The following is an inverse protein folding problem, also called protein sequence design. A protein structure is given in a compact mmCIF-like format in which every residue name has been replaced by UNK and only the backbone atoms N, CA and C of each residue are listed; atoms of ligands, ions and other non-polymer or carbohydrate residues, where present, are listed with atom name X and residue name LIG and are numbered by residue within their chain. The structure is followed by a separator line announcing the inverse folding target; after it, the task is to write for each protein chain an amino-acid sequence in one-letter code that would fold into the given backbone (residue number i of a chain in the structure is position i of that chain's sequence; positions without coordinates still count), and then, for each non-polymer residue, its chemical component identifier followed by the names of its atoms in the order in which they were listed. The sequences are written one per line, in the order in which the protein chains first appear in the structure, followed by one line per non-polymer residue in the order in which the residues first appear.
data_IF_498517372863
#
_entry.id   IF_498517372863
#
_cell.length_a   1.000
_cell.length_b   1.000
_cell.length_c   1.000
_cell.angle_alpha   90.00
_cell.angle_beta   90.00
_cell.angle_gamma   90.00
#
_symmetry.space_group_name_H-M   'P 1'
#
loop_
_entity.id
_entity.type
_entity.pdbx_description
1 polymer ?
#
# COMPACT_ATOMS: atom_id res chain seq x y z
N UNK A 1 5.11 25.85 -14.66
CA UNK A 1 4.04 26.76 -13.51
C UNK A 1 4.59 27.50 -12.69
N UNK A 2 4.34 28.69 -12.34
CA UNK A 2 4.88 29.08 -10.96
C UNK A 2 3.79 29.08 -9.43
N UNK A 3 3.69 28.66 -8.77
CA UNK A 3 2.52 28.55 -7.45
C UNK A 3 3.09 29.31 -6.46
N UNK A 4 2.17 29.66 -5.81
CA UNK A 4 2.74 30.71 -4.18
C UNK A 4 2.48 29.34 -3.13
N UNK A 5 3.30 29.20 -2.57
CA UNK A 5 3.32 28.45 -1.13
C UNK A 5 2.20 29.24 0.15
N UNK A 6 1.24 28.29 0.59
CA UNK A 6 0.49 29.12 1.65
C UNK A 6 0.51 28.50 3.02
N UNK A 7 -0.04 28.87 3.70
CA UNK A 7 0.41 28.46 5.50
C UNK A 7 -0.24 26.68 5.51
N UNK A 8 -1.26 26.60 4.02
CA UNK A 8 -2.18 25.04 3.72
C UNK A 8 -0.60 24.37 3.35
N UNK A 9 0.16 25.07 2.43
CA UNK A 9 1.27 24.16 1.75
C UNK A 9 1.06 24.55 0.17
N UNK A 10 1.66 23.79 -0.55
CA UNK A 10 1.51 23.81 -2.26
C UNK A 10 0.45 23.32 -2.55
N UNK A 11 -0.58 24.21 -3.50
CA UNK A 11 -2.23 22.91 -3.88
C UNK A 11 -0.81 22.43 -5.22
N UNK A 12 -1.55 21.18 -5.94
CA UNK A 12 -1.08 20.78 -6.91
C UNK A 12 -2.52 20.55 -7.22
N UNK A 13 -2.21 20.49 -8.81
CA UNK A 13 -3.97 20.36 -9.86
C UNK A 13 -4.39 19.19 -9.93
N UNK A 14 -5.31 18.68 -9.74
CA UNK A 14 -5.55 17.26 -9.74
C UNK A 14 -5.82 16.53 -10.66
N UNK A 15 -5.54 17.47 -12.27
CA UNK A 15 -5.30 16.71 -13.41
C UNK A 15 -4.01 16.74 -13.65
N UNK A 16 -3.30 16.74 -13.03
CA UNK A 16 -2.11 15.89 -12.53
C UNK A 16 -1.55 14.67 -12.07
N UNK A 17 -2.68 14.42 -11.44
CA UNK A 17 -2.87 12.78 -10.80
C UNK A 17 -3.86 12.59 -11.29
N UNK A 18 -4.14 12.40 -12.28
CA UNK A 18 -5.56 11.47 -12.80
C UNK A 18 -5.05 10.12 -13.02
N UNK A 19 -6.05 8.98 -12.75
CA UNK A 19 -5.66 8.06 -12.44
C UNK A 19 -5.01 7.08 -11.27
N UNK A 20 -4.36 8.25 -10.50
CA UNK A 20 -3.27 7.95 -9.35
C UNK A 20 -4.61 7.64 -8.10
N UNK A 21 -4.40 6.93 -7.71
CA UNK A 21 -5.13 6.62 -6.42
C UNK A 21 -4.00 7.22 -4.74
N UNK A 22 -2.81 6.60 -5.31
CA UNK A 22 -1.53 6.95 -3.99
C UNK A 22 -0.46 7.24 -4.66
N UNK A 23 0.55 8.35 -3.63
CA UNK A 23 1.24 8.64 -3.72
C UNK A 23 2.30 8.52 -2.82
N UNK A 24 3.91 8.47 -3.00
CA UNK A 24 4.69 8.99 -2.50
C UNK A 24 5.13 9.60 -2.29
N UNK A 25 5.62 10.79 -1.40
CA UNK A 25 5.96 12.07 -1.19
C UNK A 25 7.76 11.71 -0.83
N UNK A 26 8.71 12.46 -1.91
CA UNK A 26 10.44 12.11 -1.47
C UNK A 26 10.87 13.42 -1.64
N UNK A 27 11.84 13.41 -0.47
CA UNK A 27 12.52 14.78 -0.34
C UNK A 27 13.57 14.82 -0.46
N UNK A 28 14.47 15.17 -1.80
CA UNK A 28 15.96 14.87 -2.06
C UNK A 28 16.61 15.69 -2.78
N UNK A 29 17.70 16.58 -2.14
CA UNK A 29 18.71 17.24 -3.18
C UNK A 29 18.31 18.82 -3.30
N UNK A 30 17.11 19.27 -2.78
CA UNK A 30 16.12 20.41 -2.88
C UNK A 30 14.65 20.56 -3.73
N UNK A 31 14.84 19.13 -3.77
CA UNK A 31 13.65 18.76 -4.92
C UNK A 31 12.55 17.92 -4.69
N UNK A 32 11.37 18.06 -4.36
CA UNK A 32 10.42 17.27 -3.63
C UNK A 32 9.56 16.27 -4.79
N UNK A 33 9.99 15.26 -5.15
CA UNK A 33 9.24 13.99 -5.70
C UNK A 33 8.05 13.54 -5.39
N UNK A 34 7.09 13.64 -6.34
CA UNK A 34 5.65 12.78 -5.88
C UNK A 34 5.53 11.88 -6.86
N UNK A 35 5.61 10.88 -6.57
CA UNK A 35 5.45 9.28 -7.43
C UNK A 35 4.31 8.57 -6.89
N UNK A 36 3.74 7.91 -8.29
CA UNK A 36 2.69 7.02 -7.86
C UNK A 36 3.35 6.03 -7.16
N UNK A 37 2.16 5.23 -6.61
CA UNK A 37 2.41 4.14 -5.62
C UNK A 37 1.87 2.89 -6.68
N UNK A 38 2.74 2.11 -7.25
CA UNK A 38 1.85 1.41 -8.33
C UNK A 38 1.70 -0.51 -7.90
N UNK A 39 2.49 -0.40 -6.56
CA UNK A 39 2.50 -2.02 -5.65
C UNK A 39 1.51 -1.98 -5.09
N UNK A 40 0.13 -2.92 -5.80
CA UNK A 40 -0.95 -3.56 -4.86
C UNK A 40 -0.16 -3.56 -3.41
N UNK A 41 -0.78 -3.16 -2.07
CA UNK A 41 -0.72 -3.66 -0.90
C UNK A 41 -0.88 -4.99 -0.34
N UNK A 42 0.80 -5.70 -0.30
CA UNK A 42 0.88 -7.03 -0.21
C UNK A 42 -0.71 -7.53 0.86
N UNK A 43 -1.03 -6.90 1.41
CA UNK A 43 -2.07 -7.60 2.78
C UNK A 43 -3.21 -7.30 2.24
N UNK A 44 -3.51 -7.03 0.80
CA UNK A 44 -4.87 -7.10 -0.26
C UNK A 44 -4.68 -8.68 -1.27
N UNK A 45 -3.33 -8.86 -1.33
CA UNK A 45 -3.20 -10.68 -1.64
C UNK A 45 -2.86 -11.33 -1.04
N UNK A 46 -3.10 -11.45 0.52
CA UNK A 46 -3.30 -12.29 1.39
C UNK A 46 -4.64 -13.06 1.14
N UNK A 47 -4.34 -14.24 1.85
CA UNK A 47 -5.70 -15.51 1.53
C UNK A 47 -6.48 -15.70 0.02
N UNK A 48 -5.35 -14.96 -0.98
CA UNK A 48 -6.24 -15.00 -2.60
C UNK A 48 -5.67 -16.27 -3.16
N UNK A 49 -4.21 -17.01 -2.26
CA UNK A 49 -3.78 -18.10 -2.10
C UNK A 49 -3.67 -18.90 -1.43
N UNK A 50 -4.51 -19.40 -1.09
CA UNK A 50 -4.61 -20.90 -0.23
C UNK A 50 -3.67 -21.73 -0.07
N UNK A 51 -2.92 -22.09 0.87
CA UNK A 51 -2.22 -23.48 1.13
C UNK A 51 -3.28 -24.72 0.99
N UNK A 52 -3.64 -25.90 0.30
CA UNK A 52 -4.37 -26.57 0.70
C UNK A 52 -3.42 -27.32 1.47
N UNK A 53 -3.96 -27.68 2.61
CA UNK A 53 -3.22 -28.87 3.83
C UNK A 53 -4.13 -29.57 3.60
N UNK A 54 -4.25 -31.12 4.59
CA UNK A 54 -4.89 -32.02 4.84
C UNK A 54 -5.70 -31.89 5.66
N UNK A 55 -5.97 -30.70 6.14
CA UNK A 55 -7.01 -29.87 7.40
C UNK A 55 -8.25 -29.33 6.78
N UNK A 56 -9.20 -29.23 6.95
CA UNK A 56 -10.12 -28.33 6.57
C UNK A 56 -10.17 -27.48 7.75
N UNK A 57 -10.04 -27.12 8.80
CA UNK A 57 -9.98 -26.56 9.87
C UNK A 57 -8.85 -25.82 10.23
N UNK A 58 -7.49 -26.27 9.96
CA UNK A 58 -6.31 -26.01 10.27
C UNK A 58 -5.85 -24.24 10.12
N UNK A 59 -7.18 -23.42 9.67
CA UNK A 59 -6.83 -21.91 10.18
C UNK A 59 -7.55 -21.40 11.23
N UNK A 60 -9.02 -22.47 11.51
CA UNK A 60 -9.83 -22.00 13.15
C UNK A 60 -8.82 -22.77 14.13
N UNK A 61 -8.22 -23.66 14.24
CA UNK A 61 -7.63 -24.55 15.10
C UNK A 61 -6.21 -24.97 14.91
N UNK A 62 -5.59 -23.72 14.77
CA UNK A 62 -3.86 -23.24 14.24
C UNK A 62 -3.17 -23.67 15.35
N UNK A 63 -3.49 -23.59 16.67
CA UNK A 63 -2.87 -23.64 18.17
C UNK A 63 -3.31 -25.23 18.16
N UNK A 64 -3.84 -25.92 17.98
CA UNK A 64 -3.66 -27.34 18.04
C UNK A 64 -2.98 -28.35 16.72
N UNK A 65 -2.94 -27.88 15.59
CA UNK A 65 -1.96 -28.18 15.08
C UNK A 65 -0.38 -27.69 15.18
N UNK A 66 0.02 -27.15 15.46
CA UNK A 66 1.03 -26.61 15.83
C UNK A 66 1.70 -26.84 17.41
N UNK A 67 0.86 -27.24 17.87
CA UNK A 67 1.26 -27.58 19.85
C UNK A 67 0.81 -29.49 19.95
N UNK A 68 0.30 -30.19 19.01
CA UNK A 68 -0.27 -31.50 19.19
C UNK A 68 1.40 -31.96 18.46
N UNK A 69 1.85 -32.70 19.61
CA UNK A 69 3.20 -33.66 18.91
C UNK A 69 2.62 -34.93 19.29
#
# INVERSE_FOLDING_TARGET
MKLKVTDKGLVIPKTYLEGISEVEIKKQNGFIMVVPITDVDPIFELGKKPVVCGSPDASEKHDKYLYDV
#
